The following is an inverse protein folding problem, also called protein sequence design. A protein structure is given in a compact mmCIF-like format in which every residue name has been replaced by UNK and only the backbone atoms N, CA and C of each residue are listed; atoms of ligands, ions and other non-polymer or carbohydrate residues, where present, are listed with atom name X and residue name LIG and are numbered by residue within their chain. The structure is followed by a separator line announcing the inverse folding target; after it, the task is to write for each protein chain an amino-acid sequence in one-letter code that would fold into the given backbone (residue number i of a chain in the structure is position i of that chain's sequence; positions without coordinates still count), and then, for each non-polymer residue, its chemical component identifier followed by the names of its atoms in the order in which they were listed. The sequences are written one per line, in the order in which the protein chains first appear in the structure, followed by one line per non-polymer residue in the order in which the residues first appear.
data_IF_741554032291
#
_entry.id   IF_741554032291
#
_cell.length_a   1.000
_cell.length_b   1.000
_cell.length_c   1.000
_cell.angle_alpha   90.00
_cell.angle_beta   90.00
_cell.angle_gamma   90.00
#
_symmetry.space_group_name_H-M   'P 1'
#
loop_
_entity.id
_entity.type
_entity.pdbx_description
1 polymer ?
#
# COMPACT_ATOMS: atom_id res chain seq x y z
N UNK A 1 -7.03 9.11 -16.20
CA UNK A 1 -5.67 8.02 -16.12
C UNK A 1 -5.90 6.86 -15.37
N UNK A 2 -6.20 6.82 -13.80
CA UNK A 2 -5.94 5.68 -13.08
C UNK A 2 -7.53 4.69 -13.41
N UNK A 3 -8.41 5.46 -12.93
CA UNK A 3 -9.70 4.59 -13.23
C UNK A 3 -9.84 4.01 -14.60
N UNK A 4 -10.03 4.80 -16.11
CA UNK A 4 -9.90 4.41 -17.46
C UNK A 4 -8.38 2.99 -17.71
N UNK A 5 -7.48 3.23 -17.24
CA UNK A 5 -6.62 2.47 -16.70
C UNK A 5 -7.07 0.73 -16.20
N UNK A 6 -7.87 1.02 -14.96
CA UNK A 6 -8.31 0.23 -14.42
C UNK A 6 -9.25 -0.64 -15.58
N UNK A 7 -10.54 0.38 -15.63
CA UNK A 7 -11.80 -0.02 -16.57
C UNK A 7 -11.02 -1.10 -17.70
N UNK A 8 -10.07 -0.62 -18.61
CA UNK A 8 -9.47 -1.31 -19.55
C UNK A 8 -8.69 -2.72 -19.30
N UNK A 9 -8.13 -2.66 -17.90
CA UNK A 9 -8.04 -4.08 -17.14
C UNK A 9 -9.03 -5.10 -16.92
N UNK A 10 -10.14 -4.38 -16.85
CA UNK A 10 -11.29 -4.97 -16.83
C UNK A 10 -12.31 -5.30 -15.35
N UNK A 11 -11.65 -4.32 -15.03
CA UNK A 11 -12.42 -4.01 -13.48
C UNK A 11 -13.70 -2.67 -13.90
N UNK A 12 -14.66 -3.76 -13.21
CA UNK A 12 -16.09 -2.90 -13.14
C UNK A 12 -16.10 -1.25 -12.13
N UNK A 13 -15.35 -0.35 -12.46
CA UNK A 13 -15.07 0.66 -12.03
C UNK A 13 -16.40 1.25 -11.25
N UNK A 14 -17.22 1.33 -12.33
CA UNK A 14 -18.26 2.61 -11.96
C UNK A 14 -19.57 1.11 -11.19
N UNK A 15 -19.19 0.47 -11.44
CA UNK A 15 -20.38 -0.49 -10.94
C UNK A 15 -19.86 -0.61 -9.29
N UNK A 16 -18.64 -0.34 -8.77
CA UNK A 16 -17.71 -1.14 -7.74
C UNK A 16 -17.82 0.50 -6.83
N UNK A 17 -17.59 1.39 -7.13
CA UNK A 17 -18.03 3.26 -6.71
C UNK A 17 -19.75 3.05 -6.26
N UNK A 18 -20.66 2.70 -7.50
CA UNK A 18 -21.78 2.84 -6.88
C UNK A 18 -21.99 1.83 -5.59
N UNK A 19 -21.73 0.72 -5.77
CA UNK A 19 -21.88 -0.28 -4.33
C UNK A 19 -20.99 0.62 -3.27
N UNK A 20 -20.35 1.26 -3.65
CA UNK A 20 -19.22 1.90 -2.18
C UNK A 20 -18.25 0.53 -1.87
N UNK A 21 -17.81 0.04 -2.73
CA UNK A 21 -16.40 -1.14 -2.68
C UNK A 21 -15.70 -0.13 -3.09
N UNK A 22 -15.42 0.78 -3.82
CA UNK A 22 -13.86 1.34 -4.76
C UNK A 22 -14.26 2.86 -4.51
N UNK A 23 -13.61 3.45 -4.06
CA UNK A 23 -13.53 4.46 -3.41
C UNK A 23 -11.55 5.41 -3.91
N UNK A 24 -11.94 6.31 -5.14
CA UNK A 24 -10.95 7.24 -5.42
C UNK A 24 -10.30 8.70 -4.10
N UNK A 25 -9.41 8.76 -3.65
CA UNK A 25 -8.93 9.33 -3.24
C UNK A 25 -7.81 10.56 -3.67
N UNK A 26 -8.11 11.40 -3.37
CA UNK A 26 -6.52 12.65 -4.27
C UNK A 26 -5.95 12.46 -3.18
N UNK A 27 -4.67 12.00 -3.35
CA UNK A 27 -3.48 12.46 -1.69
C UNK A 27 -3.64 13.80 -2.21
N UNK A 28 -2.85 14.26 -0.19
CA UNK A 28 -2.62 15.33 0.09
C UNK A 28 -1.24 15.67 -0.55
N UNK A 29 -0.97 16.71 -0.55
CA UNK A 29 0.08 17.88 -1.48
C UNK A 29 1.21 17.50 -0.08
N UNK A 30 1.09 17.27 1.15
CA UNK A 30 2.09 17.24 1.94
C UNK A 30 2.77 16.01 2.13
N UNK A 31 4.41 16.03 1.72
CA UNK A 31 4.99 14.66 2.77
C UNK A 31 5.04 14.61 3.92
N UNK A 32 4.45 13.83 4.19
CA UNK A 32 4.61 13.17 5.80
C UNK A 32 2.72 12.64 6.49
N UNK A 33 2.21 13.32 5.61
CA UNK A 33 0.38 13.05 6.38
C UNK A 33 -0.11 11.80 5.76
N UNK A 34 0.54 10.69 5.43
CA UNK A 34 0.28 9.77 4.77
C UNK A 34 -0.67 8.43 5.83
N UNK A 35 0.11 8.42 6.76
CA UNK A 35 -0.49 7.88 8.23
C UNK A 35 -1.41 8.23 8.64
N UNK A 36 -1.50 9.46 9.05
CA UNK A 36 -2.57 10.02 8.96
C UNK A 36 -3.79 10.05 8.08
N UNK A 37 -3.53 9.96 7.01
CA UNK A 37 -4.50 9.91 5.66
C UNK A 37 -5.15 8.65 5.70
N UNK A 38 -4.28 7.51 6.00
CA UNK A 38 -4.73 6.51 6.00
C UNK A 38 -5.50 6.02 7.14
N UNK A 39 -5.15 6.01 8.43
CA UNK A 39 -6.06 6.64 9.69
C UNK A 39 -7.45 6.88 9.45
N UNK A 40 -7.49 7.87 8.79
CA UNK A 40 -9.10 8.68 8.74
C UNK A 40 -9.70 8.02 7.85
N UNK A 41 -9.25 7.21 6.93
CA UNK A 41 -9.61 6.69 5.53
C UNK A 41 -10.36 5.68 6.01
N UNK A 42 -9.34 4.73 7.08
CA UNK A 42 -9.44 3.46 7.58
C UNK A 42 -11.45 3.52 8.52
N UNK A 43 -11.05 4.75 9.57
CA UNK A 43 -11.97 5.08 10.32
C UNK A 43 -13.34 5.59 9.52
N UNK A 44 -13.43 6.40 8.50
CA UNK A 44 -14.57 6.66 7.28
C UNK A 44 -15.47 5.50 7.20
N UNK A 45 -14.13 4.19 6.55
CA UNK A 45 -14.52 2.96 5.46
C UNK A 45 -14.79 1.56 6.59
N UNK A 46 -14.54 1.87 8.05
CA UNK A 46 -14.72 0.62 8.97
C UNK A 46 -15.93 0.25 9.61
N UNK A 47 -16.93 -0.20 8.29
CA UNK A 47 -18.28 -0.88 9.11
C UNK A 47 -18.80 -1.95 8.44
N UNK A 48 -19.24 -2.61 9.63
CA UNK A 48 -19.40 -4.11 9.44
C UNK A 48 -18.00 -5.04 9.56
N UNK A 49 -17.29 -5.10 9.73
CA UNK A 49 -16.16 -6.72 10.13
C UNK A 49 -15.76 -6.86 8.70
N UNK A 50 -15.75 -6.14 7.62
CA UNK A 50 -15.17 -5.72 6.46
C UNK A 50 -13.71 -5.16 6.15
N UNK A 51 -12.53 -6.03 5.51
CA UNK A 51 -11.41 -5.69 5.89
C UNK A 51 -11.24 -4.62 4.30
N UNK A 52 -10.73 -3.26 4.56
CA UNK A 52 -10.41 -1.91 4.06
C UNK A 52 -8.79 -2.23 3.45
N UNK A 53 -9.33 -2.20 2.02
CA UNK A 53 -8.34 -2.41 0.97
C UNK A 53 -7.54 -0.88 1.12
N UNK A 54 -6.13 -0.83 0.90
CA UNK A 54 -5.74 0.67 0.42
C UNK A 54 -4.37 0.29 -0.51
N UNK A 55 -4.29 1.43 -1.73
CA UNK A 55 -3.53 0.94 -2.33
C UNK A 55 -2.58 2.13 -2.22
N UNK A 56 -1.63 2.23 -2.21
CA UNK A 56 -0.46 3.55 -2.56
C UNK A 56 0.97 3.18 -2.90
N UNK A 57 1.38 4.57 -3.53
CA UNK A 57 2.69 4.02 -4.06
C UNK A 57 3.77 5.12 -3.70
N UNK A 58 5.06 4.33 -3.16
CA UNK A 58 6.11 5.37 -2.45
C UNK A 58 6.32 6.56 -3.04
N UNK A 59 6.40 7.48 -2.23
CA UNK A 59 7.15 8.70 -2.94
C UNK A 59 7.70 9.01 -2.72
N UNK A 60 9.49 8.47 -3.50
CA UNK A 60 10.86 8.50 -3.20
C UNK A 60 11.42 9.98 -2.91
N UNK A 61 10.42 10.98 -3.40
CA UNK A 61 11.16 12.06 -3.41
C UNK A 61 11.45 13.07 -1.50
N UNK A 62 10.65 12.22 -0.73
CA UNK A 62 10.80 12.23 0.37
C UNK A 62 12.50 11.68 1.03
N UNK A 63 12.82 10.74 0.35
CA UNK A 63 13.96 9.67 0.99
C UNK A 63 14.05 8.48 1.35
N UNK A 64 14.96 7.33 0.90
CA UNK A 64 14.73 6.34 1.65
C UNK A 64 14.27 5.76 3.03
N UNK A 65 14.86 6.85 3.93
CA UNK A 65 14.96 6.70 5.17
C UNK A 65 13.46 6.99 5.96
N UNK A 66 13.04 8.11 5.22
CA UNK A 66 11.93 8.54 5.29
C UNK A 66 10.54 7.90 4.68
N UNK A 67 10.68 7.09 3.94
CA UNK A 67 10.07 6.43 3.49
C UNK A 67 9.52 4.60 3.87
N UNK A 68 11.00 4.43 4.57
CA UNK A 68 10.70 3.40 5.63
C UNK A 68 10.74 3.90 7.05
N UNK A 69 10.35 4.94 7.24
CA UNK A 69 10.17 5.45 8.70
C UNK A 69 8.36 5.27 8.54
N UNK A 70 8.04 5.86 7.02
CA UNK A 70 6.58 6.26 6.93
C UNK A 70 6.03 4.30 6.74
N UNK A 71 6.53 3.53 6.10
CA UNK A 71 6.35 2.59 6.25
C UNK A 71 6.50 1.37 7.18
N UNK A 72 7.05 1.57 8.49
CA UNK A 72 6.87 0.99 9.81
C UNK A 72 5.76 1.72 10.87
N UNK A 73 5.55 2.63 10.74
CA UNK A 73 4.36 3.44 10.95
C UNK A 73 2.99 2.86 10.25
N UNK A 74 2.65 2.50 8.96
CA UNK A 74 1.85 2.08 8.39
C UNK A 74 1.67 0.43 8.89
N UNK A 75 3.17 -0.38 9.16
CA UNK A 75 2.94 -1.38 9.65
C UNK A 75 2.87 -1.38 11.20
N UNK A 76 2.72 -0.37 11.73
CA UNK A 76 1.70 -0.58 13.19
C UNK A 76 0.25 -0.32 13.14
N UNK A 77 0.58 0.59 12.48
CA UNK A 77 -1.12 0.96 12.24
C UNK A 77 -2.06 -0.61 11.62
N UNK A 78 -1.53 -1.64 10.68
CA UNK A 78 -1.90 -2.48 10.66
C UNK A 78 -2.23 -3.95 11.49
N UNK A 79 -1.47 -3.87 12.27
CA UNK A 79 -1.51 -4.62 13.35
C UNK A 79 -2.93 -4.34 13.90
N UNK A 80 -3.15 -5.53 14.47
CA UNK A 80 -4.74 -5.63 15.01
C UNK A 80 -5.60 -4.98 14.62
N UNK A 81 -5.61 -4.39 13.24
CA UNK A 81 -6.80 -4.25 12.07
C UNK A 81 -6.94 -4.96 11.23
N UNK A 82 -8.44 -4.62 10.70
CA UNK A 82 -9.17 -5.60 9.42
C UNK A 82 -8.60 -4.55 8.39
N UNK A 83 -7.31 -4.08 8.23
CA UNK A 83 -6.58 -2.95 7.45
C UNK A 83 -5.70 -3.91 6.83
N UNK A 84 -5.86 -3.50 4.97
CA UNK A 84 -4.81 -4.36 3.79
C UNK A 84 -3.98 -3.03 3.15
N UNK A 85 -2.70 -2.57 3.59
CA UNK A 85 -2.23 -2.08 2.80
C UNK A 85 -1.53 -1.78 1.80
N UNK A 86 -1.59 -2.22 0.57
CA UNK A 86 -0.43 -2.22 -0.55
C UNK A 86 0.36 -0.77 -0.62
N UNK A 87 1.53 -1.29 -0.46
CA UNK A 87 2.28 0.25 -0.78
C UNK A 87 3.36 -0.53 -2.35
N UNK A 88 3.46 0.03 -3.13
CA UNK A 88 4.28 -0.13 -4.69
C UNK A 88 5.53 0.94 -4.69
N UNK A 89 6.58 0.17 -4.88
CA UNK A 89 7.65 0.86 -5.58
C UNK A 89 8.14 0.65 -7.20
N UNK A 90 8.74 1.37 -8.11
CA UNK A 90 9.19 1.00 -9.36
C UNK A 90 10.55 0.08 -9.29
N UNK A 91 10.64 -1.09 -9.97
CA UNK A 91 12.40 -1.82 -9.63
C UNK A 91 13.23 -0.86 -9.82
N UNK A 92 13.12 0.04 -11.10
CA UNK A 92 14.46 0.99 -11.10
C UNK A 92 14.87 2.10 -10.09
N UNK A 93 13.68 2.37 -9.26
CA UNK A 93 13.26 3.33 -7.96
C UNK A 93 14.22 2.92 -6.93
N UNK A 94 14.22 1.35 -7.07
CA UNK A 94 14.12 0.57 -5.50
C UNK A 94 15.66 -0.09 -5.74
N UNK A 95 16.29 0.18 -7.01
CA UNK A 95 17.31 -0.57 -7.14
C UNK A 95 18.52 0.66 -6.75
N UNK A 96 18.44 1.93 -7.16
CA UNK A 96 19.53 3.03 -6.06
C UNK A 96 19.14 3.19 -4.69
N UNK A 97 18.58 1.91 -4.30
CA UNK A 97 18.79 1.62 -2.83
C UNK A 97 19.96 1.00 -2.34
N UNK A 98 20.30 1.39 -1.13
CA UNK A 98 21.53 0.36 -0.38
C UNK A 98 21.32 -0.79 -0.15
N UNK A 99 21.54 -1.49 -0.43
CA UNK A 99 20.68 -3.61 -0.47
C UNK A 99 20.48 -3.28 0.82
N UNK A 100 21.01 -3.13 2.33
CA UNK A 100 20.58 -3.14 3.10
C UNK A 100 19.17 -2.11 3.61
N UNK A 101 19.04 -0.73 2.58
CA UNK A 101 17.57 -0.36 3.06
C UNK A 101 16.36 -1.67 2.01
N UNK A 102 16.68 -1.54 1.48
CA UNK A 102 16.26 -3.02 0.40
C UNK A 102 15.72 -4.39 1.04
N UNK A 103 16.46 -4.78 1.85
CA UNK A 103 16.22 -6.19 2.71
C UNK A 103 15.05 -5.35 4.27
N UNK A 104 15.54 -4.03 4.55
CA UNK A 104 14.69 -3.81 5.50
C UNK A 104 13.69 -3.39 5.32
N UNK A 105 13.44 -2.83 4.19
CA UNK A 105 11.68 -2.84 3.05
C UNK A 105 11.08 -4.09 3.20
N UNK A 106 11.57 -4.95 2.33
CA UNK A 106 11.06 -6.33 2.72
C UNK A 106 10.51 -6.70 3.97
N UNK A 107 11.44 -6.83 4.96
CA UNK A 107 10.89 -7.44 6.03
C UNK A 107 9.76 -6.66 6.89
N UNK A 108 9.49 -5.03 6.33
CA UNK A 108 8.74 -4.33 7.24
C UNK A 108 7.10 -4.73 6.65
N UNK A 109 7.03 -5.64 5.47
CA UNK A 109 5.85 -6.39 4.71
C UNK A 109 5.73 -7.30 5.22
N UNK A 110 4.28 -8.14 5.42
CA UNK A 110 3.51 -9.10 5.74
C UNK A 110 3.69 -9.85 3.79
N UNK A 111 4.00 -9.41 3.32
CA UNK A 111 4.34 -9.98 2.21
C UNK A 111 5.02 -9.10 1.18
N UNK A 112 5.51 -9.87 -0.20
CA UNK A 112 6.08 -8.70 -1.09
C UNK A 112 5.69 -9.13 -2.46
N UNK A 113 5.29 -8.47 -3.67
CA UNK A 113 4.96 -9.08 -5.08
C UNK A 113 6.09 -8.02 -5.67
N UNK A 114 6.82 -8.98 -6.56
CA UNK A 114 7.71 -8.49 -7.81
C UNK A 114 7.45 -8.76 -8.96
N UNK A 115 7.19 -7.81 -9.84
CA UNK A 115 6.78 -7.73 -11.11
C UNK A 115 7.87 -7.24 -11.62
N UNK A 116 8.27 -7.99 -12.69
CA UNK A 116 9.45 -7.63 -13.74
C UNK A 116 9.10 -8.09 -15.15
N UNK A 117 9.73 -7.82 -16.10
CA UNK A 117 8.91 -8.40 -17.64
C UNK A 117 9.82 -9.97 -17.95
N UNK A 118 10.60 -10.43 -16.94
CA UNK A 118 11.04 -11.88 -17.02
C UNK A 118 9.42 -12.68 -16.08
N UNK A 119 8.98 -11.87 -15.13
CA UNK A 119 7.52 -12.63 -14.81
C UNK A 119 7.18 -12.18 -12.89
N UNK A 120 6.25 -13.13 -12.67
CA UNK A 120 6.06 -12.51 -10.99
C UNK A 120 6.51 -13.63 -10.33
N UNK A 121 7.08 -12.85 -9.29
CA UNK A 121 7.41 -13.63 -7.81
C UNK A 121 6.97 -13.28 -6.80
N UNK A 122 6.27 -14.04 -6.16
CA UNK A 122 5.78 -13.32 -5.04
C UNK A 122 6.37 -14.34 -3.51
N UNK A 123 6.87 -13.55 -2.72
CA UNK A 123 7.12 -13.94 -1.29
C UNK A 123 5.93 -14.06 0.03
N UNK A 124 5.72 -15.03 0.56
CA UNK A 124 4.28 -15.11 1.49
C UNK A 124 5.35 -14.36 3.22
N UNK A 125 4.68 -13.63 4.03
CA UNK A 125 4.72 -14.10 5.45
C UNK A 125 3.39 -14.18 5.83
N UNK A 126 3.58 -14.88 7.24
CA UNK A 126 2.23 -15.39 7.70
C UNK A 126 1.98 -14.40 8.43
N UNK A 127 0.62 -14.57 8.76
CA UNK A 127 -0.14 -13.29 9.97
C UNK A 127 0.57 -12.94 11.19
N UNK A 128 0.82 -11.61 11.82
CA UNK A 128 1.67 -11.63 12.82
C UNK A 128 1.01 -12.69 13.46
N UNK A 129 1.13 -13.52 15.08
CA UNK A 129 1.08 -14.32 15.64
C UNK A 129 0.16 -13.52 16.46
N UNK A 130 -0.53 -13.53 17.10
CA UNK A 130 -1.48 -13.31 17.94
C UNK A 130 -0.39 -13.98 19.13
N UNK A 131 0.47 -13.27 20.12
CA UNK A 131 1.50 -13.59 21.37
C UNK A 131 0.17 -12.76 22.71
#
# INVERSE_FOLDING_TARGET
EVREKLGQAGLDVEGLEVEGRLRFVTQGTEPGNRVEEVRRLAEEESSEGRSVWISMNWDLRMGVKEALAQQRALTELVEGSELVIKTTVLEDDLDEWPGAEQRRAQVMHSGTLWLSREGLALSRVSPALEL
#
